data_IF_351707725658
#
_entry.id   IF_351707725658
#
_cell.length_a   1.000
_cell.length_b   1.000
_cell.length_c   1.000
_cell.angle_alpha   90.00
_cell.angle_beta   90.00
_cell.angle_gamma   90.00
#
_symmetry.space_group_name_H-M   'P 1'
#
loop_
_entity.id
_entity.type
_entity.pdbx_description
1 polymer ?
#
# COMPACT_ATOMS: atom_id res chain seq x y z
N UNK A 1 17.11 -3.71 -14.03
CA UNK A 1 16.63 -4.51 -12.26
C UNK A 1 16.44 -4.11 -11.59
N UNK A 2 18.01 -3.80 -10.92
CA UNK A 2 18.51 -2.65 -9.83
C UNK A 2 18.04 -1.67 -8.96
N UNK A 3 17.27 -0.59 -10.37
CA UNK A 3 16.49 0.50 -9.66
C UNK A 3 14.98 -0.17 -9.34
N UNK A 4 14.63 -1.30 -9.72
CA UNK A 4 13.57 -1.16 -10.09
C UNK A 4 13.18 -2.13 -8.48
N UNK A 5 13.85 -2.91 -8.54
CA UNK A 5 14.32 -3.59 -6.81
C UNK A 5 13.95 -2.58 -5.66
N UNK A 6 15.36 -1.66 -6.05
CA UNK A 6 15.09 -0.75 -5.26
C UNK A 6 14.10 0.67 -4.75
N UNK A 7 13.52 1.01 -5.69
CA UNK A 7 12.36 1.40 -5.85
C UNK A 7 11.12 0.79 -5.08
N UNK A 8 11.17 -0.84 -5.12
CA UNK A 8 10.30 -1.40 -4.42
C UNK A 8 10.34 -1.44 -2.66
N UNK A 9 11.34 -1.58 -2.54
CA UNK A 9 11.64 -1.40 -1.22
C UNK A 9 11.86 -0.37 -0.37
N UNK A 10 11.97 1.08 -1.13
CA UNK A 10 12.61 2.34 -0.23
C UNK A 10 10.97 2.10 0.21
N UNK A 11 10.21 1.90 -0.95
CA UNK A 11 8.53 2.65 -1.04
C UNK A 11 7.83 1.74 0.13
N UNK A 12 8.34 0.62 0.09
CA UNK A 12 7.86 -0.07 1.29
C UNK A 12 7.77 0.44 2.55
N UNK A 13 9.15 0.94 2.62
CA UNK A 13 10.04 1.19 4.01
C UNK A 13 8.96 2.86 4.20
N UNK A 14 8.49 3.46 3.13
CA UNK A 14 8.33 4.92 3.75
C UNK A 14 7.07 4.92 4.19
N UNK A 15 6.31 4.06 3.29
CA UNK A 15 4.92 3.77 3.29
C UNK A 15 4.45 3.03 5.02
N UNK A 16 5.19 2.24 5.16
CA UNK A 16 5.63 1.65 6.44
C UNK A 16 5.59 3.13 7.68
N UNK A 17 6.48 3.66 7.27
CA UNK A 17 6.90 5.21 8.11
C UNK A 17 5.57 5.68 8.28
N UNK A 18 5.18 6.22 6.92
CA UNK A 18 3.87 7.35 7.25
C UNK A 18 2.74 6.64 8.05
N UNK A 19 2.27 5.35 7.78
CA UNK A 19 1.02 4.62 8.35
C UNK A 19 1.28 4.09 9.49
N UNK A 20 2.67 4.39 9.59
CA UNK A 20 3.09 3.97 11.43
C UNK A 20 2.36 4.43 12.40
N UNK A 21 2.71 6.26 11.97
CA UNK A 21 1.95 6.74 13.31
C UNK A 21 -0.25 7.10 13.21
N UNK A 22 -0.59 6.03 12.59
CA UNK A 22 -1.53 6.18 12.17
C UNK A 22 -2.50 6.36 13.45
N UNK A 23 -2.58 4.48 13.52
CA UNK A 23 -3.41 4.15 14.92
C UNK A 23 -3.00 3.84 16.41
N UNK A 24 -1.73 3.50 15.76
CA UNK A 24 -0.93 2.60 17.23
C UNK A 24 -0.48 4.11 17.96
N UNK A 25 0.08 4.86 17.53
CA UNK A 25 0.36 6.27 18.49
C UNK A 25 -1.12 6.81 18.96
N UNK A 26 -2.05 6.87 18.43
CA UNK A 26 -3.56 6.86 19.15
C UNK A 26 -4.02 6.43 20.46
N UNK A 27 -3.20 5.40 20.27
CA UNK A 27 -4.05 4.17 20.80
C UNK A 27 -3.10 4.35 21.92
N UNK A 28 -1.31 4.47 21.52
CA UNK A 28 -0.80 4.70 22.95
C UNK A 28 -1.04 5.98 23.73
N UNK A 29 -1.86 7.19 23.16
CA UNK A 29 -1.75 8.53 23.75
C UNK A 29 -3.24 8.34 24.02
N UNK A 30 -3.74 7.31 24.30
CA UNK A 30 -5.20 6.80 24.78
C UNK A 30 -6.24 8.22 24.16
N UNK A 31 -5.99 8.96 22.95
CA UNK A 31 -6.90 9.31 22.40
C UNK A 31 -7.98 8.85 21.38
N UNK A 32 -7.44 7.46 21.00
CA UNK A 32 -8.90 6.65 20.50
C UNK A 32 -9.69 6.04 21.25
N UNK A 33 -10.05 6.31 22.76
CA UNK A 33 -11.21 6.38 23.63
C UNK A 33 -11.77 8.01 23.05
N UNK A 34 -11.21 8.90 22.89
CA UNK A 34 -11.83 10.35 22.56
C UNK A 34 -12.78 9.63 21.41
N UNK A 35 -12.09 9.67 20.63
CA UNK A 35 -12.23 8.83 18.98
C UNK A 35 -13.58 8.22 18.97
N UNK A 36 -13.52 7.15 19.72
CA UNK A 36 -14.37 5.93 19.75
C UNK A 36 -15.71 6.42 20.67
N UNK A 37 -15.90 7.60 21.41
CA UNK A 37 -16.59 8.52 22.18
C UNK A 37 -17.87 9.50 20.98
N UNK A 38 -16.84 9.62 19.91
CA UNK A 38 -17.52 10.25 19.06
C UNK A 38 -18.83 10.23 18.43
N UNK A 39 -19.54 10.96 17.80
CA UNK A 39 -20.96 10.56 17.13
C UNK A 39 -20.52 10.13 15.97
N UNK A 40 -19.31 10.16 15.28
CA UNK A 40 -18.84 9.95 13.95
C UNK A 40 -18.50 8.04 13.63
N UNK A 41 -19.24 7.70 12.62
CA UNK A 41 -19.18 6.15 11.99
C UNK A 41 -17.70 6.22 11.93
N UNK A 42 -17.36 5.51 12.70
CA UNK A 42 -15.71 4.51 12.47
C UNK A 42 -15.86 4.30 10.94
N UNK A 43 -16.41 4.37 10.43
CA UNK A 43 -15.86 3.80 8.82
C UNK A 43 -14.94 5.28 8.21
N UNK A 44 -15.60 6.93 8.75
CA UNK A 44 -15.51 8.13 8.68
C UNK A 44 -13.80 7.98 9.33
N UNK A 45 -13.93 7.43 9.90
CA UNK A 45 -12.62 7.72 10.79
C UNK A 45 -11.77 6.84 9.96
N UNK A 46 -11.57 5.81 10.04
CA UNK A 46 -11.01 4.86 8.72
C UNK A 46 -10.31 5.45 7.40
N UNK A 47 -11.24 6.19 6.79
CA UNK A 47 -11.53 6.32 5.52
C UNK A 47 -10.61 7.71 5.62
N UNK A 48 -11.07 8.78 6.69
CA UNK A 48 -10.23 9.86 6.76
C UNK A 48 -8.55 9.55 7.16
N UNK A 49 -8.13 8.66 7.84
CA UNK A 49 -6.93 8.42 8.12
C UNK A 49 -6.21 7.54 6.60
N UNK A 50 -6.99 6.80 5.96
CA UNK A 50 -6.39 6.24 4.56
C UNK A 50 -6.21 7.62 3.69
N UNK A 51 -7.67 8.20 3.50
CA UNK A 51 -6.98 9.51 2.28
C UNK A 51 -6.15 10.45 3.34
N UNK A 52 -5.88 10.43 4.36
CA UNK A 52 -4.16 11.36 4.80
C UNK A 52 -3.16 10.44 4.50
N UNK A 53 -2.99 9.40 4.50
CA UNK A 53 -1.65 8.74 4.17
C UNK A 53 -1.59 8.59 2.91
N UNK A 54 -2.68 8.59 1.92
CA UNK A 54 -2.43 8.36 0.54
C UNK A 54 -2.59 9.80 0.09
N UNK A 55 -2.94 10.73 0.66
CA UNK A 55 -2.53 12.25 0.12
C UNK A 55 -0.59 12.42 0.39
N UNK A 56 -0.34 12.13 1.56
CA UNK A 56 1.21 12.17 1.88
C UNK A 56 1.82 11.18 0.68
N UNK A 57 1.19 10.06 0.72
CA UNK A 57 2.03 9.23 -0.11
C UNK A 57 1.93 9.70 -1.59
N UNK A 58 1.05 10.23 -2.24
CA UNK A 58 1.02 11.18 -3.52
C UNK A 58 1.69 12.23 -3.63
N UNK A 59 1.88 12.75 -2.91
CA UNK A 59 3.44 14.23 -2.46
C UNK A 59 4.34 13.28 -2.67
N UNK A 60 4.70 12.37 -1.74
CA UNK A 60 6.20 11.54 -2.25
C UNK A 60 6.23 11.21 -3.96
N UNK A 61 5.08 10.09 -3.98
CA UNK A 61 5.13 10.00 -5.84
C UNK A 61 5.25 10.97 -6.54
N UNK A 62 4.90 12.35 -6.41
CA UNK A 62 5.41 13.65 -7.31
C UNK A 62 6.83 13.31 -7.50
N UNK A 63 7.81 13.13 -6.97
CA UNK A 63 8.88 13.21 -6.88
C UNK A 63 9.26 12.01 -8.09
N UNK A 64 8.94 11.39 -8.48
CA UNK A 64 9.23 10.55 -9.58
C UNK A 64 8.80 11.39 -11.18
N UNK A 65 7.68 12.16 -10.51
CA UNK A 65 7.08 13.26 -12.05
C UNK A 65 8.51 14.46 -12.42
N UNK A 66 8.67 14.64 -11.20
CA UNK A 66 9.85 15.46 -11.25
C UNK A 66 11.20 15.25 -11.81
N UNK A 67 11.61 13.85 -11.40
CA UNK A 67 12.83 13.19 -11.85
C UNK A 67 12.56 12.64 -13.61
N UNK A 68 11.11 12.47 -14.17
CA UNK A 68 11.37 12.08 -14.87
C UNK A 68 11.11 13.74 -16.06
N UNK A 69 10.57 14.86 -15.22
CA UNK A 69 11.05 16.12 -16.31
C UNK A 69 12.44 16.21 -16.21
N UNK A 70 12.98 16.12 -15.32
CA UNK A 70 14.34 16.50 -15.46
C UNK A 70 15.21 15.18 -16.82
N UNK A 71 15.04 14.08 -16.61
CA UNK A 71 15.37 13.57 -17.85
C UNK A 71 15.09 13.79 -18.93
N UNK A 72 13.80 14.54 -19.08
CA UNK A 72 13.13 15.10 -20.37
C UNK A 72 14.16 16.39 -21.35
N UNK A 73 15.14 16.57 -20.42
CA UNK A 73 15.87 17.55 -20.50
C UNK A 73 17.03 16.63 -21.49
N UNK A 74 17.51 15.65 -21.38
CA UNK A 74 18.07 14.27 -22.07
C UNK A 74 17.46 13.97 -23.23
N UNK A 75 16.54 13.31 -22.84
CA UNK A 75 15.87 12.26 -23.93
C UNK A 75 14.81 12.49 -23.79
N UNK A 76 13.87 11.88 -24.81
CA UNK A 76 12.57 12.23 -25.09
C UNK A 76 11.87 10.92 -24.11
N UNK A 77 11.10 11.00 -23.08
CA UNK A 77 10.54 9.85 -22.44
C UNK A 77 9.09 9.68 -23.19
N UNK A 78 8.71 8.96 -23.03
CA UNK A 78 7.37 8.42 -23.23
C UNK A 78 6.33 9.45 -22.47
N UNK A 79 5.82 10.16 -22.12
CA UNK A 79 5.38 10.52 -21.17
C UNK A 79 3.52 9.18 -20.42
N UNK A 80 3.33 9.05 -21.95
CA UNK A 80 2.11 8.14 -21.14
C UNK A 80 3.12 6.78 -20.71
N UNK A 81 3.85 6.12 -20.79
CA UNK A 81 4.50 5.08 -19.83
C UNK A 81 4.97 5.68 -18.34
N UNK A 82 5.00 6.81 -18.22
CA UNK A 82 5.29 7.90 -16.97
C UNK A 82 4.29 7.89 -16.35
N UNK A 83 3.11 8.33 -16.70
CA UNK A 83 1.88 8.62 -16.13
C UNK A 83 1.29 7.43 -15.38
N UNK A 84 1.31 6.44 -16.28
CA UNK A 84 0.82 4.82 -15.77
C UNK A 84 1.62 4.52 -15.15
N UNK A 85 3.08 4.10 -15.22
CA UNK A 85 3.75 3.85 -13.91
C UNK A 85 3.62 4.53 -12.42
N UNK A 86 2.92 5.83 -12.53
CA UNK A 86 2.75 6.89 -11.46
C UNK A 86 1.48 6.47 -11.33
N UNK A 87 0.85 5.98 -11.79
CA UNK A 87 -0.91 5.45 -11.45
C UNK A 87 -0.89 4.16 -11.00
N UNK A 88 -0.44 3.15 -11.69
CA UNK A 88 0.41 2.02 -10.85
C UNK A 88 0.62 2.14 -9.50
N UNK A 89 1.88 2.89 -9.56
CA UNK A 89 2.42 3.38 -7.67
C UNK A 89 1.26 3.68 -6.89
N UNK A 90 0.18 4.50 -7.22
CA UNK A 90 -0.45 5.04 -6.33
C UNK A 90 -1.53 4.11 -6.15
N UNK A 91 -1.76 3.12 -6.96
CA UNK A 91 -2.44 1.84 -7.07
C UNK A 91 -1.99 0.72 -5.46
N UNK A 92 -0.59 0.65 -5.79
CA UNK A 92 0.70 -0.32 -5.30
C UNK A 92 -0.03 0.41 -3.80
N UNK A 93 0.75 1.26 -3.63
CA UNK A 93 0.92 2.40 -2.32
C UNK A 93 -0.92 2.07 -1.85
N UNK A 94 -1.81 2.75 -2.28
CA UNK A 94 -3.11 2.59 -1.83
C UNK A 94 -3.16 1.18 -0.81
N UNK A 95 -3.25 -0.08 -1.66
CA UNK A 95 -2.76 -1.47 -0.82
C UNK A 95 -2.37 -1.62 -0.02
N UNK A 96 -1.02 -0.96 -0.35
CA UNK A 96 0.12 -1.39 1.13
C UNK A 96 -0.73 -0.55 2.45
N UNK A 97 -0.80 0.93 2.08
CA UNK A 97 -1.70 1.88 2.90
C UNK A 97 -2.46 0.80 3.84
N UNK A 98 -3.48 0.58 3.19
CA UNK A 98 -4.77 -0.27 3.54
C UNK A 98 -4.64 -1.64 4.49
N UNK A 99 -3.39 -2.11 4.09
CA UNK A 99 -2.99 -3.20 4.97
C UNK A 99 -1.95 -3.01 6.14
N UNK A 100 -1.55 -1.81 5.82
CA UNK A 100 -0.49 -1.25 7.24
C UNK A 100 -1.93 -0.45 7.79
N UNK A 101 -2.31 -0.03 8.13
CA UNK A 101 -3.47 0.41 8.67
C UNK A 101 -4.79 -0.51 9.26
N UNK A 102 -4.92 -1.91 8.58
CA UNK A 102 -5.40 -2.83 9.29
C UNK A 102 -4.09 -3.61 10.56
N UNK A 103 -3.31 -3.96 9.82
CA UNK A 103 -2.18 -3.91 10.88
C UNK A 103 -1.91 -3.46 12.06
N UNK A 104 -1.86 -1.72 12.31
CA UNK A 104 -1.57 -0.78 13.41
C UNK A 104 -2.68 -1.20 13.85
N UNK A 105 -4.20 -1.24 13.61
CA UNK A 105 -5.10 -1.87 14.59
C UNK A 105 -4.79 -2.35 15.17
N UNK A 106 -4.80 -3.89 14.91
CA UNK A 106 -4.32 -4.93 15.51
C UNK A 106 -3.17 -5.23 16.73
N UNK A 107 -2.52 -4.10 16.49
CA UNK A 107 -1.30 -4.15 17.27
C UNK A 107 -1.29 -2.94 18.32
N UNK A 108 -1.13 -2.79 19.45
CA UNK A 108 -0.75 -1.74 20.50
C UNK A 108 0.31 -1.33 20.52
N UNK A 109 1.58 -1.89 20.41
CA UNK A 109 2.86 -0.91 19.54
C UNK A 109 2.67 -0.07 18.36
N UNK A 110 3.21 1.24 18.54
CA UNK A 110 3.86 1.39 17.20
C UNK A 110 4.63 0.64 16.30
N UNK A 111 5.89 0.00 17.18
CA UNK A 111 7.42 -0.23 16.69
C UNK A 111 6.90 -1.76 15.91
N UNK A 112 5.92 -2.82 17.14
CA UNK A 112 5.35 -3.98 16.34
C UNK A 112 4.18 -3.42 14.97
N UNK A 113 3.88 -2.43 15.23
CA UNK A 113 3.12 -2.12 13.59
C UNK A 113 4.22 -2.20 12.78
N UNK A 114 5.15 -0.91 12.54
CA UNK A 114 6.07 -0.64 11.62
C UNK A 114 6.53 -2.25 11.20
N UNK A 115 7.13 -3.08 11.67
CA UNK A 115 7.86 -4.43 11.78
C UNK A 115 7.25 -5.39 10.88
N UNK A 116 5.99 -5.10 11.39
CA UNK A 116 4.97 -6.54 10.66
C UNK A 116 4.42 -5.90 9.78
N UNK A 117 4.32 -4.56 9.35
CA UNK A 117 3.75 -3.27 7.63
C UNK A 117 5.07 -3.72 6.64
N UNK A 118 6.42 -3.67 7.64
CA UNK A 118 7.68 -3.90 6.95
C UNK A 118 7.87 -5.28 6.35
N UNK A 119 7.61 -6.48 7.25
CA UNK A 119 7.68 -7.59 7.12
C UNK A 119 6.62 -7.96 5.95
N UNK A 120 5.50 -7.50 5.78
CA UNK A 120 4.36 -7.50 4.90
C UNK A 120 4.55 -7.27 3.66
N UNK A 121 5.48 -6.24 3.37
CA UNK A 121 5.99 -5.74 2.25
C UNK A 121 7.03 -6.46 2.08
N UNK A 122 7.84 -6.85 2.29
CA UNK A 122 9.10 -8.36 2.05
C UNK A 122 8.62 -9.53 1.51
N UNK A 123 7.28 -9.58 2.68
CA UNK A 123 6.70 -11.01 1.68
C UNK A 123 6.25 -10.84 0.54
N UNK A 124 5.85 -9.52 0.36
CA UNK A 124 4.88 -9.66 -1.19
C UNK A 124 6.11 -9.54 -2.11
N UNK A 125 7.53 -8.81 -1.75
CA UNK A 125 8.07 -8.87 -2.66
C UNK A 125 8.99 -10.10 -2.71
N UNK A 126 9.13 -11.05 -1.63
CA UNK A 126 9.49 -12.66 -1.93
C UNK A 126 9.19 -13.39 -2.14
N UNK A 127 7.57 -13.24 -2.09
CA UNK A 127 6.30 -14.11 -3.25
C UNK A 127 6.61 -13.95 -4.64
N UNK A 128 7.04 -12.63 -5.01
CA UNK A 128 7.09 -12.06 -6.43
C UNK A 128 8.02 -13.19 -7.03
N UNK A 129 9.15 -12.96 -6.35
CA UNK A 129 10.96 -13.39 -6.61
C UNK A 129 10.90 -15.06 -6.60
N UNK A 130 9.37 -15.68 -5.82
CA UNK A 130 9.27 -17.45 -5.21
C UNK A 130 8.28 -17.66 -6.76
N UNK A 131 7.86 -16.80 -7.44
CA UNK A 131 6.51 -17.23 -8.30
C UNK A 131 7.25 -17.42 -9.46
N UNK A 132 8.23 -16.57 -9.94
CA UNK A 132 9.32 -17.09 -11.58
C UNK A 132 10.11 -18.73 -11.19
N UNK A 133 9.97 -19.34 -9.76
CA UNK A 133 11.06 -20.32 -9.64
C UNK A 133 10.02 -21.43 -9.29
N UNK A 134 8.81 -21.66 -9.03
CA UNK A 134 7.94 -22.50 -8.57
C UNK A 134 8.01 -23.71 -9.72
N UNK A 135 8.29 -24.94 -9.76
CA UNK A 135 8.09 -25.76 -10.46
C UNK A 135 6.75 -26.41 -10.36
N UNK A 136 5.88 -26.23 -9.46
CA UNK A 136 4.57 -26.63 -9.53
C UNK A 136 3.47 -26.15 -9.95
N UNK A 137 2.59 -26.43 -10.65
CA UNK A 137 1.87 -25.53 -11.96
C UNK A 137 0.84 -25.13 -11.19
N UNK A 138 0.52 -26.35 -9.94
CA UNK A 138 -0.53 -25.58 -9.21
C UNK A 138 -0.06 -23.95 -8.08
N UNK A 139 0.79 -24.30 -7.42
CA UNK A 139 1.04 -23.35 -6.85
C UNK A 139 1.29 -22.14 -7.47
N UNK A 140 2.08 -22.25 -8.57
CA UNK A 140 2.54 -21.03 -9.04
C UNK A 140 1.31 -20.03 -9.64
N UNK A 141 0.27 -21.00 -10.30
CA UNK A 141 -1.20 -20.28 -10.65
C UNK A 141 -1.90 -19.50 -9.86
N UNK A 142 -1.69 -20.39 -8.59
CA UNK A 142 -2.22 -19.18 -7.01
C UNK A 142 -1.46 -18.08 -6.63
N UNK A 143 -0.56 -18.28 -6.85
CA UNK A 143 0.66 -17.41 -6.64
C UNK A 143 0.72 -15.91 -7.34
N UNK A 144 0.76 -16.10 -9.05
CA UNK A 144 0.65 -15.65 -9.69
C UNK A 144 -0.43 -14.38 -9.50
N UNK A 145 -1.60 -14.96 -9.29
CA UNK A 145 -2.48 -14.19 -9.44
C UNK A 145 -2.78 -13.50 -7.99
N UNK A 146 -2.10 -13.10 -6.81
CA UNK A 146 -1.59 -12.96 -5.59
C UNK A 146 -0.29 -11.89 -5.72
N UNK A 147 -0.31 -12.24 -6.89
CA UNK A 147 1.68 -11.14 -6.60
C UNK A 147 1.43 -9.72 -7.44
N UNK A 148 1.04 -9.10 -6.59
CA UNK A 148 1.49 -7.24 -6.59
C UNK A 148 2.69 -6.86 -7.22
N UNK A 149 3.30 -7.43 -7.41
CA UNK A 149 4.40 -7.03 -8.65
C UNK A 149 3.88 -7.23 -9.99
N UNK A 150 4.00 -8.63 -10.27
CA UNK A 150 3.08 -8.70 -11.53
C UNK A 150 2.06 -8.20 -12.35
N UNK A 151 1.19 -7.61 -11.42
CA UNK A 151 0.04 -6.38 -11.91
C UNK A 151 0.93 -5.11 -11.82
N UNK A 152 1.99 -4.60 -10.93
CA UNK A 152 2.30 -3.38 -11.03
C UNK A 152 3.56 -3.52 -12.07
N UNK A 153 4.16 -4.53 -12.73
CA UNK A 153 5.03 -4.49 -13.99
C UNK A 153 4.23 -4.24 -15.29
N UNK A 154 2.77 -4.30 -15.18
CA UNK A 154 2.28 -4.31 -16.24
C UNK A 154 2.33 -2.56 -16.47
N UNK A 155 2.05 -1.99 -15.27
CA UNK A 155 1.97 -0.48 -15.58
C UNK A 155 2.96 0.17 -15.54
N UNK A 156 3.95 -0.44 -15.14
CA UNK A 156 5.75 -0.01 -15.96
C UNK A 156 5.62 -0.41 -17.26
N UNK A 157 5.21 -1.31 -17.93
CA UNK A 157 5.36 -0.52 -19.56
C UNK A 157 4.26 -0.44 -20.31
N UNK A 158 3.61 0.67 -19.66
CA UNK A 158 2.61 1.21 -20.09
C UNK A 158 1.07 0.73 -20.88
N UNK A 159 0.76 -0.75 -20.05
CA UNK A 159 -0.27 -1.22 -20.44
C UNK A 159 -1.48 -1.04 -19.25
N UNK A 160 -2.21 -0.16 -19.31
CA UNK A 160 -3.42 0.32 -18.58
C UNK A 160 -4.19 -1.35 -18.87
N UNK A 161 -4.39 -1.91 -17.97
CA UNK A 161 -5.41 -3.63 -17.91
C UNK A 161 -6.20 -3.10 -16.91
N UNK A 162 -7.49 -2.99 -16.65
CA UNK A 162 -8.61 -2.76 -16.24
C UNK A 162 -8.92 -4.16 -15.26
N UNK A 163 -8.06 -5.30 -15.35
CA UNK A 163 -8.00 -5.98 -14.24
C UNK A 163 -7.12 -5.65 -13.43
N UNK A 164 -6.02 -5.03 -13.54
CA UNK A 164 -4.99 -4.58 -12.71
C UNK A 164 -5.28 -3.59 -11.73
N UNK A 165 -6.29 -2.63 -11.86
CA UNK A 165 -7.15 -1.72 -11.11
C UNK A 165 -7.63 -1.77 -10.42
N UNK A 166 -8.99 -3.46 -11.14
CA UNK A 166 -9.81 -3.95 -10.29
C UNK A 166 -9.37 -4.60 -8.98
N UNK A 167 -8.11 -5.65 -9.49
CA UNK A 167 -7.37 -5.88 -8.06
C UNK A 167 -6.89 -4.98 -7.26
N UNK A 168 -6.15 -4.12 -7.12
CA UNK A 168 -5.57 -3.04 -6.34
C UNK A 168 -6.64 -2.88 -5.55
N UNK A 169 -8.14 -2.12 -6.09
CA UNK A 169 -8.85 -1.53 -5.43
C UNK A 169 -9.79 -2.75 -4.28
N UNK A 170 -9.89 -3.57 -4.89
CA UNK A 170 -10.61 -4.91 -4.39
C UNK A 170 -9.66 -5.33 -2.58
N UNK A 171 -8.83 -5.16 -3.06
CA UNK A 171 -7.75 -5.46 -1.86
C UNK A 171 -7.76 -4.34 -0.95
N UNK A 172 -7.46 -3.20 -1.74
CA UNK A 172 -8.01 -1.81 -0.10
C UNK A 172 -9.07 -2.06 -0.01
N UNK A 173 -10.20 -1.82 -0.65
CA UNK A 173 -11.12 -1.85 -0.35
C UNK A 173 -11.71 -3.17 1.16
N UNK A 174 -11.09 -4.46 0.66
CA UNK A 174 -11.30 -5.32 1.48
C UNK A 174 -10.91 -5.21 2.63
N UNK A 175 -9.38 -4.64 2.97
CA UNK A 175 -8.83 -4.28 4.14
C UNK A 175 -9.29 -3.30 4.74
N UNK A 176 -9.94 -2.56 4.33
CA UNK A 176 -10.39 -0.93 5.07
C UNK A 176 -11.70 -1.77 5.46
N UNK A 177 -12.61 -2.13 5.26
CA UNK A 177 -13.84 -2.97 5.56
C UNK A 177 -13.64 -3.87 6.70
N UNK A 178 -11.96 -4.87 6.37
CA UNK A 178 -11.93 -5.37 7.54
C UNK A 178 -11.76 -4.50 8.82
N UNK A 179 -10.65 -3.25 8.53
CA UNK A 179 -10.08 -2.48 9.37
C UNK A 179 -11.48 -2.08 10.38
N UNK A 180 -12.62 -1.10 9.82
CA UNK A 180 -14.10 -0.72 10.28
C UNK A 180 -14.30 -1.67 11.22
N UNK A 181 -14.38 -3.27 10.44
CA UNK A 181 -15.47 -4.52 11.29
C UNK A 181 -14.48 -4.55 12.53
N UNK A 182 -13.20 -4.43 12.67
CA UNK A 182 -12.06 -4.71 13.44
C UNK A 182 -12.71 -4.03 15.05
N UNK A 183 -12.25 -2.34 14.09
CA UNK A 183 -12.58 -1.19 15.22
C UNK A 183 -14.53 -1.07 15.64
N UNK A 184 -15.48 -1.59 15.02
CA UNK A 184 -16.28 -1.95 15.47
C UNK A 184 -16.60 -3.21 16.83
N UNK A 185 -15.58 -4.25 16.46
CA UNK A 185 -16.02 -5.05 17.65
C UNK A 185 -15.51 -4.46 18.97
N UNK A 186 -14.22 -3.86 18.65
CA UNK A 186 -13.62 -3.00 19.87
C UNK A 186 -14.88 -2.31 20.85
N UNK A 187 -15.27 -1.51 20.28
CA UNK A 187 -16.19 -0.17 21.08
C UNK A 187 -17.79 -0.96 21.52
N UNK A 188 -17.90 -2.61 21.23
CA UNK A 188 -18.86 -2.87 22.03
C UNK A 188 -18.28 -4.25 22.89
N UNK A 189 -17.00 -4.06 23.20
CA UNK A 189 -16.21 -4.86 24.24
C UNK A 189 -15.66 -4.48 25.62
#
# INVERSE_FOLDING_TARGET
EMLRSLVGSEMCIRDSIITMKSFSEEKRQRTDQALLTSPTSLFEIVMGKFLGALILFAICSLIFVVYALVISFFTSPDWAVVLCTVLGLLLLGSALIAIDIFISVLTESMIISAVAGMGVGLLIYMLSNLSSNITVDWIATIVKKIDFLTYYTNFTYGMLNLTDIIFFLSVTGLFLFFTARVLEKRRWS
#
